data_IF_127049646856
#
_entry.id   IF_127049646856
#
_cell.length_a   1.000
_cell.length_b   1.000
_cell.length_c   1.000
_cell.angle_alpha   90.00
_cell.angle_beta   90.00
_cell.angle_gamma   90.00
#
_symmetry.space_group_name_H-M   'P 1'
#
loop_
_entity.id
_entity.type
_entity.pdbx_description
1 polymer ?
#
# COMPACT_ATOMS: atom_id res chain seq x y z
N UNK A 1 -60.49 108.69 31.56
CA UNK A 1 -60.28 107.38 30.68
C UNK A 1 -58.88 107.07 30.69
N UNK A 2 -58.49 105.73 31.24
CA UNK A 2 -57.88 104.67 30.96
C UNK A 2 -56.26 104.93 30.71
N UNK A 3 -55.51 104.86 31.87
CA UNK A 3 -54.31 104.06 31.76
C UNK A 3 -53.05 104.05 30.99
N UNK A 4 -51.84 104.23 30.54
CA UNK A 4 -51.04 103.85 31.56
C UNK A 4 -49.29 104.15 31.44
N UNK A 5 -48.55 104.71 31.35
CA UNK A 5 -47.21 104.53 32.49
C UNK A 5 -46.33 103.82 31.08
N UNK A 6 -44.92 103.80 31.45
CA UNK A 6 -44.52 104.03 32.33
C UNK A 6 -42.70 104.45 31.46
N UNK A 7 -41.84 104.84 31.91
CA UNK A 7 -40.16 105.10 32.34
C UNK A 7 -39.46 104.50 31.64
N UNK A 8 -37.83 105.34 31.20
CA UNK A 8 -37.22 106.17 31.91
C UNK A 8 -35.94 104.74 31.93
N UNK A 9 -34.67 105.30 31.65
CA UNK A 9 -33.54 105.71 32.53
C UNK A 9 -32.39 105.68 31.53
N UNK A 10 -31.70 107.01 31.91
CA UNK A 10 -29.93 107.19 32.66
C UNK A 10 -28.71 105.87 32.40
N UNK A 11 -27.51 106.93 31.77
CA UNK A 11 -26.94 108.00 32.32
C UNK A 11 -25.29 107.49 32.46
N UNK A 12 -24.39 108.66 31.61
CA UNK A 12 -22.96 108.32 31.44
C UNK A 12 -22.38 108.73 33.01
N UNK A 13 -20.89 107.56 32.90
CA UNK A 13 -19.63 108.01 33.22
C UNK A 13 -18.82 106.90 33.58
N UNK A 14 -17.44 106.95 33.23
CA UNK A 14 -16.46 106.82 33.58
C UNK A 14 -15.68 106.10 34.45
N UNK A 15 -14.71 104.78 33.97
CA UNK A 15 -13.08 104.49 34.66
C UNK A 15 -12.61 103.92 34.35
N UNK A 16 -11.18 104.49 34.53
CA UNK A 16 -10.30 103.68 33.22
C UNK A 16 -10.08 102.39 33.66
N UNK A 17 -9.43 101.25 33.13
CA UNK A 17 -8.69 100.01 33.74
C UNK A 17 -7.38 100.01 33.08
N UNK A 18 -6.35 99.48 33.72
CA UNK A 18 -4.85 98.90 32.78
C UNK A 18 -4.96 97.52 32.64
N UNK A 19 -4.56 97.20 31.03
CA UNK A 19 -4.10 96.18 30.55
C UNK A 19 -3.09 95.91 30.45
N UNK A 20 -2.38 94.43 31.05
CA UNK A 20 -0.34 94.38 31.04
C UNK A 20 -0.67 93.36 29.41
N UNK A 21 0.28 93.95 29.08
CA UNK A 21 1.01 93.39 27.40
C UNK A 21 1.66 92.08 28.25
N UNK A 22 0.88 90.99 27.91
CA UNK A 22 1.56 89.47 27.94
C UNK A 22 1.75 89.45 26.11
N UNK A 23 3.22 89.31 26.04
CA UNK A 23 3.60 88.79 25.16
C UNK A 23 3.25 87.36 24.79
N UNK A 24 2.31 86.84 24.41
CA UNK A 24 2.03 85.50 23.61
C UNK A 24 3.11 85.04 23.01
N UNK A 25 4.29 83.99 23.18
CA UNK A 25 4.82 83.63 22.03
C UNK A 25 3.84 82.51 20.93
N UNK A 26 3.01 83.12 20.20
CA UNK A 26 2.66 82.19 19.55
C UNK A 26 3.65 81.34 18.81
N UNK A 27 4.36 79.83 19.68
CA UNK A 27 4.67 78.83 18.75
C UNK A 27 3.47 78.49 17.89
N UNK A 28 4.46 78.15 16.09
CA UNK A 28 3.38 77.69 15.07
C UNK A 28 3.77 75.95 15.64
N UNK A 29 2.69 75.51 15.55
CA UNK A 29 2.84 74.44 16.08
C UNK A 29 2.89 73.96 14.14
N UNK A 30 4.21 73.84 13.75
CA UNK A 30 4.13 72.93 12.37
C UNK A 30 3.74 71.96 12.41
N UNK A 31 2.86 71.78 11.54
CA UNK A 31 1.94 70.52 10.93
C UNK A 31 3.70 70.02 10.32
N UNK A 32 3.91 68.88 11.36
CA UNK A 32 4.59 67.38 10.70
C UNK A 32 4.56 66.99 9.76
N UNK A 33 4.39 67.05 8.50
CA UNK A 33 3.89 66.57 7.79
C UNK A 33 4.65 65.26 7.43
N UNK A 34 4.71 64.28 8.15
CA UNK A 34 5.44 62.83 8.35
C UNK A 34 5.93 62.69 6.75
N UNK A 35 6.96 62.32 6.13
CA UNK A 35 7.49 61.97 5.06
C UNK A 35 6.22 60.74 4.67
N UNK A 36 5.94 60.77 3.33
CA UNK A 36 5.12 59.33 3.05
C UNK A 36 5.60 58.28 3.22
N UNK A 37 4.76 57.36 4.48
CA UNK A 37 5.36 56.14 4.93
C UNK A 37 5.58 55.28 3.63
N UNK A 38 6.95 54.37 3.74
CA UNK A 38 7.16 53.49 2.49
C UNK A 38 6.43 52.05 2.84
N UNK A 39 5.47 51.64 1.94
CA UNK A 39 4.76 50.29 1.83
C UNK A 39 6.00 49.28 2.44
N UNK A 40 5.19 48.29 3.19
CA UNK A 40 6.07 47.63 3.41
C UNK A 40 5.99 46.74 2.02
N UNK A 41 7.27 45.28 2.03
CA UNK A 41 8.05 44.69 1.26
C UNK A 41 7.20 43.39 1.46
N UNK A 42 6.07 42.64 1.02
CA UNK A 42 5.58 41.39 1.28
C UNK A 42 6.81 39.96 0.19
N UNK A 43 6.33 38.91 0.89
CA UNK A 43 8.03 37.93 0.06
C UNK A 43 7.45 36.81 0.98
N UNK A 44 7.12 35.74 0.31
CA UNK A 44 6.76 34.34 1.64
C UNK A 44 7.40 33.29 -0.05
N UNK A 45 7.54 31.90 0.87
CA UNK A 45 8.37 31.00 0.89
C UNK A 45 7.03 29.85 0.20
N UNK A 46 6.59 28.73 -0.13
CA UNK A 46 5.62 27.76 -0.19
C UNK A 46 6.74 26.51 -0.53
N UNK A 47 6.45 25.46 0.74
CA UNK A 47 7.20 24.17 0.43
C UNK A 47 6.28 23.06 1.46
N UNK A 48 6.19 21.99 0.73
CA UNK A 48 6.87 21.92 -1.09
C UNK A 48 5.89 22.33 -1.88
N UNK A 49 6.96 22.45 -3.07
CA UNK A 49 6.34 22.67 -4.15
C UNK A 49 6.94 22.51 -5.31
N UNK A 50 6.47 21.29 -6.52
CA UNK A 50 5.17 20.86 -6.32
C UNK A 50 5.34 20.41 -5.05
N UNK A 51 3.78 20.37 -4.44
CA UNK A 51 3.00 19.56 -3.45
C UNK A 51 2.63 18.27 -4.09
N UNK A 52 2.26 17.18 -3.43
CA UNK A 52 0.97 16.17 -3.73
C UNK A 52 -0.64 16.79 -3.04
N UNK A 53 -1.20 16.18 -3.77
CA UNK A 53 -3.14 16.17 -3.38
C UNK A 53 -2.49 15.57 -1.94
N UNK A 54 -3.56 16.34 -1.32
CA UNK A 54 -3.65 16.37 0.62
C UNK A 54 -2.41 16.30 1.57
N UNK A 55 -1.10 16.72 0.75
CA UNK A 55 0.01 17.00 1.38
C UNK A 55 -0.07 18.15 1.76
N UNK A 56 0.95 19.06 3.48
CA UNK A 56 0.03 19.94 3.65
C UNK A 56 1.66 21.19 3.07
N UNK A 57 1.01 22.03 2.58
CA UNK A 57 2.15 22.70 2.26
C UNK A 57 2.15 24.12 3.44
N UNK A 58 3.48 24.17 3.21
CA UNK A 58 3.61 25.73 4.69
C UNK A 58 3.90 27.01 3.66
N UNK A 59 3.70 27.46 4.19
CA UNK A 59 3.97 28.84 3.93
C UNK A 59 4.67 29.65 4.88
N UNK A 60 5.61 30.52 4.58
CA UNK A 60 6.81 30.88 5.55
C UNK A 60 7.01 32.66 5.02
N UNK A 61 6.52 33.69 5.43
CA UNK A 61 6.71 35.36 4.72
C UNK A 61 7.80 35.59 6.18
N UNK A 62 8.26 35.07 6.54
CA UNK A 62 9.93 35.68 6.91
C UNK A 62 10.35 36.36 6.92
N UNK A 63 10.71 36.48 5.23
CA UNK A 63 11.58 37.08 4.18
C UNK A 63 10.49 38.62 4.25
N UNK A 64 9.53 38.78 4.67
CA UNK A 64 8.69 40.00 4.18
C UNK A 64 9.17 41.24 5.20
N UNK A 65 9.65 42.42 4.45
CA UNK A 65 10.26 43.38 5.54
C UNK A 65 9.37 44.97 5.05
N UNK A 66 9.82 45.54 6.38
CA UNK A 66 9.20 46.97 6.70
C UNK A 66 10.46 47.67 7.04
N UNK A 67 10.51 48.89 6.56
CA UNK A 67 12.02 49.98 6.68
C UNK A 67 11.15 50.42 7.51
N UNK A 68 10.40 51.37 8.22
CA UNK A 68 9.57 52.04 9.11
C UNK A 68 9.04 51.46 10.01
N UNK A 69 9.34 49.87 10.54
CA UNK A 69 8.51 48.92 12.06
C UNK A 69 8.77 47.17 11.68
N UNK A 70 7.97 47.29 12.45
CA UNK A 70 7.50 45.35 12.34
C UNK A 70 6.53 45.55 11.47
N UNK A 71 5.94 44.15 10.80
CA UNK A 71 5.02 44.01 10.03
C UNK A 71 3.74 43.75 11.31
N UNK A 72 2.44 44.61 10.79
CA UNK A 72 1.48 45.12 12.05
C UNK A 72 0.40 43.23 11.75
N UNK A 73 0.30 42.84 10.63
CA UNK A 73 -0.64 41.48 10.52
C UNK A 73 0.01 41.09 8.53
N UNK A 74 -0.50 39.38 8.84
CA UNK A 74 -0.63 38.93 7.65
C UNK A 74 -1.22 38.29 7.18
N UNK A 75 -1.76 38.59 5.90
CA UNK A 75 -3.54 38.01 5.61
C UNK A 75 -3.05 37.56 4.19
N UNK A 76 -4.25 36.05 3.98
CA UNK A 76 -3.72 35.14 3.24
C UNK A 76 -4.59 34.71 1.93
N UNK A 77 -3.98 34.92 0.92
CA UNK A 77 -5.15 34.31 -0.37
C UNK A 77 -5.22 33.01 -0.64
N UNK A 78 -5.33 31.95 0.22
CA UNK A 78 -4.90 30.50 0.25
C UNK A 78 -5.44 29.86 -0.96
N UNK A 79 -6.46 30.16 -1.64
CA UNK A 79 -6.99 29.13 -2.65
C UNK A 79 -7.29 30.11 -3.94
N UNK A 80 -6.72 31.19 -4.20
CA UNK A 80 -6.42 32.13 -4.95
C UNK A 80 -7.15 32.59 -5.56
N UNK A 81 -8.71 32.96 -5.17
CA UNK A 81 -9.87 33.33 -5.62
C UNK A 81 -9.94 34.94 -5.13
N UNK A 82 -8.79 35.45 -5.03
CA UNK A 82 -8.51 36.86 -5.21
C UNK A 82 -9.29 37.88 -3.77
N UNK A 83 -9.23 36.87 -2.21
CA UNK A 83 -9.91 37.30 -1.06
C UNK A 83 -9.07 36.81 -0.08
N UNK A 84 -8.65 37.89 0.61
CA UNK A 84 -7.93 36.93 1.77
C UNK A 84 -8.62 36.45 2.87
N UNK A 85 -8.51 35.40 2.57
CA UNK A 85 -9.77 34.78 4.02
C UNK A 85 -9.07 34.15 5.23
N UNK A 86 -7.68 34.38 5.14
CA UNK A 86 -6.91 33.61 6.19
C UNK A 86 -6.43 34.96 6.95
N UNK A 87 -6.40 35.05 8.09
CA UNK A 87 -5.40 36.36 8.69
C UNK A 87 -4.66 35.37 10.14
N UNK A 88 -3.07 35.55 9.80
CA UNK A 88 -2.75 34.97 11.28
C UNK A 88 -2.00 36.28 11.71
N UNK A 89 -2.71 37.08 12.16
CA UNK A 89 -2.03 38.39 12.91
C UNK A 89 -0.52 38.75 12.60
N UNK A 90 0.37 38.57 13.62
CA UNK A 90 1.66 38.72 13.74
C UNK A 90 2.52 37.52 13.38
N UNK A 91 2.07 36.47 12.93
CA UNK A 91 2.84 34.86 12.52
C UNK A 91 2.80 35.07 11.21
N UNK A 92 4.06 34.66 10.87
CA UNK A 92 4.53 34.86 9.44
C UNK A 92 4.20 33.97 8.83
N UNK A 93 3.50 32.81 9.57
CA UNK A 93 3.64 31.21 8.90
C UNK A 93 2.15 30.60 9.03
N UNK A 94 1.77 29.93 8.04
CA UNK A 94 0.44 29.35 7.79
C UNK A 94 0.53 28.14 7.37
N UNK A 95 -0.13 27.09 6.65
CA UNK A 95 -0.42 26.16 6.16
C UNK A 95 -1.44 25.80 5.93
N UNK A 96 -1.53 24.87 4.23
CA UNK A 96 -2.61 24.34 3.41
C UNK A 96 -2.32 23.04 2.80
N UNK A 97 -3.45 21.70 3.47
CA UNK A 97 -3.54 21.01 2.35
C UNK A 97 -4.66 21.33 1.39
N UNK A 98 -4.36 20.74 -0.18
CA UNK A 98 -4.85 21.05 -1.37
C UNK A 98 -5.73 19.67 -1.64
N UNK A 99 -7.05 19.03 -1.66
CA UNK A 99 -7.37 18.05 -2.30
C UNK A 99 -7.73 17.86 -3.71
N UNK A 100 -7.03 18.67 -4.35
CA UNK A 100 -8.10 18.67 -5.88
C UNK A 100 -6.41 19.17 -6.55
N UNK A 101 -5.64 18.57 -7.54
CA UNK A 101 -4.65 18.96 -8.18
C UNK A 101 -4.92 19.80 -9.11
N UNK A 102 -3.32 20.61 -9.10
CA UNK A 102 -3.73 21.98 -10.28
C UNK A 102 -2.86 22.99 -9.70
N UNK A 103 -2.84 24.13 -10.31
CA UNK A 103 -2.40 25.24 -10.09
C UNK A 103 -2.62 26.07 -9.07
N UNK A 104 -2.38 27.01 -7.74
CA UNK A 104 -3.03 27.38 -7.09
C UNK A 104 -2.33 29.06 -6.46
N UNK A 105 -2.47 30.24 -6.87
CA UNK A 105 -1.78 30.94 -7.11
C UNK A 105 -1.97 31.92 -5.35
N UNK A 106 -1.27 31.42 -4.93
CA UNK A 106 -1.34 31.74 -3.37
C UNK A 106 -1.04 33.63 -3.28
N UNK A 107 -2.05 34.20 -2.39
CA UNK A 107 -1.11 35.56 -2.21
C UNK A 107 -0.95 35.98 -0.73
N UNK A 108 -0.25 36.86 -0.47
CA UNK A 108 0.24 37.38 0.61
C UNK A 108 -0.20 38.82 0.37
N UNK A 109 -0.52 39.55 1.61
CA UNK A 109 -0.60 40.94 1.87
C UNK A 109 -0.19 40.89 3.24
N UNK A 110 0.56 41.98 3.41
CA UNK A 110 1.33 42.57 4.81
C UNK A 110 0.59 43.71 5.09
N UNK A 111 0.53 44.37 6.13
CA UNK A 111 -0.01 45.35 6.61
C UNK A 111 0.89 45.86 7.59
N UNK A 112 1.54 47.25 7.50
CA UNK A 112 2.79 47.97 8.62
C UNK A 112 1.65 48.11 10.30
N UNK A 113 2.32 49.22 10.45
CA UNK A 113 2.12 49.56 11.37
C UNK A 113 1.05 50.76 11.32
N UNK A 114 1.48 51.29 10.33
CA UNK A 114 0.85 52.71 9.54
C UNK A 114 -0.86 52.54 9.17
N UNK A 115 -1.06 50.94 8.74
CA UNK A 115 -2.04 50.95 7.93
C UNK A 115 -1.33 50.67 6.27
N UNK A 116 -0.28 51.04 6.42
CA UNK A 116 0.56 50.49 4.22
C UNK A 116 0.14 49.35 3.97
N UNK A 117 0.01 48.51 3.17
CA UNK A 117 -0.21 47.36 2.37
C UNK A 117 0.98 47.29 1.40
N UNK A 118 1.23 45.87 1.21
CA UNK A 118 2.17 45.36 0.22
C UNK A 118 1.90 43.98 -0.01
N UNK A 119 1.62 43.54 -1.14
CA UNK A 119 1.17 42.16 -1.58
C UNK A 119 2.30 41.37 -2.45
N UNK A 120 2.58 40.21 -2.23
CA UNK A 120 3.27 39.24 -2.91
C UNK A 120 2.39 38.07 -3.85
N UNK A 121 3.04 37.38 -4.83
CA UNK A 121 2.24 36.12 -5.46
C UNK A 121 2.89 34.92 -6.04
N UNK A 122 2.54 33.60 -5.25
CA UNK A 122 3.51 32.73 -5.62
C UNK A 122 2.59 31.61 -6.23
N UNK A 123 2.63 30.73 -6.90
CA UNK A 123 2.23 29.82 -7.84
C UNK A 123 2.49 28.14 -7.09
N UNK A 124 1.66 27.89 -6.52
CA UNK A 124 1.83 26.40 -5.74
C UNK A 124 1.06 25.63 -6.70
N UNK A 125 1.73 24.77 -7.13
CA UNK A 125 1.58 23.51 -8.21
C UNK A 125 1.32 21.89 -6.99
N UNK A 126 -0.23 21.65 -7.32
CA UNK A 126 -0.39 20.17 -6.67
C UNK A 126 -0.57 19.24 -7.67
N UNK A 127 0.24 18.17 -7.26
CA UNK A 127 0.07 17.13 -8.05
C UNK A 127 -0.60 15.84 -7.54
N UNK A 128 -1.33 15.32 -8.33
CA UNK A 128 -2.47 13.87 -8.56
C UNK A 128 -1.04 12.68 -8.21
N UNK A 129 -1.63 11.55 -6.69
CA UNK A 129 -1.01 10.65 -6.53
C UNK A 129 -1.41 9.48 -7.49
N UNK A 130 -0.27 8.87 -7.40
CA UNK A 130 -0.17 7.84 -9.06
C UNK A 130 -1.28 6.30 -7.92
N UNK A 131 -2.54 5.75 -8.53
CA UNK A 131 -2.56 4.61 -7.91
C UNK A 131 -1.71 3.55 -8.08
N UNK A 132 -2.53 2.47 -7.03
CA UNK A 132 -1.67 1.12 -6.97
C UNK A 132 -2.48 0.16 -6.98
N UNK A 133 -2.12 -0.63 -8.05
CA UNK A 133 -2.46 -1.70 -8.95
C UNK A 133 -2.45 -2.94 -7.54
N UNK A 134 -3.62 -3.57 -7.53
CA UNK A 134 -3.94 -4.65 -6.73
C UNK A 134 -4.74 -5.75 -7.09
N UNK A 135 -4.92 -7.41 -6.90
CA UNK A 135 -6.03 -8.06 -7.57
C UNK A 135 -6.16 -9.12 -7.13
N UNK A 136 -7.36 -9.84 -6.63
CA UNK A 136 -7.18 -11.13 -6.72
C UNK A 136 -7.75 -12.59 -7.50
N UNK A 137 -7.33 -13.49 -7.63
CA UNK A 137 -7.56 -14.46 -8.62
C UNK A 137 -8.56 -15.71 -7.98
N UNK A 138 -9.82 -16.27 -8.78
CA UNK A 138 -10.38 -16.81 -7.89
C UNK A 138 -10.99 -18.10 -9.31
N UNK A 139 -10.96 -19.42 -9.51
CA UNK A 139 -10.01 -20.09 -9.00
C UNK A 139 -8.57 -19.86 -8.71
N UNK A 140 -7.87 -20.65 -7.97
CA UNK A 140 -6.18 -20.58 -8.37
C UNK A 140 -5.57 -21.58 -7.45
N UNK A 141 -5.10 -22.69 -8.07
CA UNK A 141 -5.20 -23.36 -9.13
C UNK A 141 -6.73 -23.53 -10.01
N UNK A 142 -6.61 -23.14 -11.37
CA UNK A 142 -7.73 -23.81 -12.29
C UNK A 142 -7.74 -24.85 -12.86
N UNK A 143 -8.73 -25.50 -13.69
CA UNK A 143 -8.41 -26.69 -14.67
C UNK A 143 -8.79 -25.78 -16.29
N UNK A 144 -8.11 -26.68 -17.44
CA UNK A 144 -8.54 -25.74 -18.53
C UNK A 144 -9.79 -26.11 -19.04
N UNK A 145 -10.22 -24.93 -19.72
CA UNK A 145 -11.43 -24.21 -19.46
C UNK A 145 -11.97 -24.03 -18.49
N UNK A 146 -11.80 -24.16 -17.70
CA UNK A 146 -12.45 -23.74 -16.34
C UNK A 146 -12.72 -22.23 -16.59
N UNK A 147 -13.40 -21.27 -15.57
CA UNK A 147 -13.40 -20.13 -16.06
C UNK A 147 -12.91 -19.53 -14.81
N UNK A 148 -11.89 -18.97 -14.79
CA UNK A 148 -10.69 -18.35 -13.83
C UNK A 148 -11.41 -16.32 -13.62
N UNK A 149 -11.88 -16.13 -12.30
CA UNK A 149 -12.36 -14.44 -12.66
C UNK A 149 -10.74 -13.64 -11.43
N UNK A 150 -10.87 -12.73 -12.22
CA UNK A 150 -9.88 -11.72 -11.82
C UNK A 150 -10.71 -10.80 -11.49
N UNK A 151 -10.34 -9.82 -9.95
CA UNK A 151 -11.13 -8.71 -9.11
C UNK A 151 -10.24 -8.08 -8.50
N UNK A 152 -9.92 -6.65 -9.53
CA UNK A 152 -9.24 -5.65 -8.58
C UNK A 152 -9.76 -4.99 -7.36
N UNK A 153 -8.49 -5.31 -6.78
CA UNK A 153 -8.30 -4.45 -4.90
C UNK A 153 -7.74 -3.31 -5.10
N UNK A 154 -7.23 -2.56 -6.36
CA UNK A 154 -6.59 -1.73 -6.28
C UNK A 154 -7.23 -0.25 -5.74
N UNK A 155 -6.26 0.61 -5.45
CA UNK A 155 -6.81 1.42 -4.81
C UNK A 155 -6.10 3.14 -5.26
N UNK A 156 -6.65 3.98 -4.98
CA UNK A 156 -6.34 5.60 -5.52
C UNK A 156 -6.09 5.87 -4.05
N UNK A 157 -5.22 7.21 -3.69
CA UNK A 157 -4.71 7.69 -2.52
C UNK A 157 -5.83 8.92 -2.33
N UNK A 158 -5.90 9.66 -3.39
CA UNK A 158 -6.79 10.59 -3.58
C UNK A 158 -7.79 11.17 -4.81
N UNK A 159 -8.37 10.34 -5.44
CA UNK A 159 -9.10 10.33 -6.20
C UNK A 159 -10.26 8.94 -6.54
N UNK A 160 -10.21 8.32 -7.75
CA UNK A 160 -11.07 6.90 -8.28
C UNK A 160 -10.39 6.21 -9.45
N UNK A 161 -10.82 4.88 -9.35
CA UNK A 161 -10.09 3.97 -10.39
C UNK A 161 -10.90 4.09 -11.64
N UNK A 162 -10.59 5.32 -12.45
CA UNK A 162 -11.19 5.23 -14.19
C UNK A 162 -10.85 3.64 -14.78
N UNK A 163 -10.09 3.20 -15.14
CA UNK A 163 -9.68 2.11 -16.05
C UNK A 163 -8.83 0.90 -15.23
N UNK A 164 -9.35 -0.39 -15.79
CA UNK A 164 -8.22 -1.81 -15.39
C UNK A 164 -7.79 -2.02 -16.72
N UNK A 165 -6.37 -2.48 -16.66
CA UNK A 165 -6.04 -2.81 -17.84
C UNK A 165 -5.34 -3.96 -17.60
N UNK A 166 -5.86 -5.28 -17.88
CA UNK A 166 -5.07 -6.40 -17.75
C UNK A 166 -4.52 -7.05 -18.80
N UNK A 167 -3.45 -7.58 -18.95
CA UNK A 167 -2.64 -8.69 -19.72
C UNK A 167 -2.99 -9.97 -19.01
N UNK A 168 -3.94 -10.71 -19.37
CA UNK A 168 -4.43 -12.31 -18.97
C UNK A 168 -3.50 -13.64 -19.38
N UNK A 169 -2.90 -13.14 -20.62
CA UNK A 169 -2.47 -13.97 -20.90
C UNK A 169 -0.79 -14.16 -20.87
N UNK A 170 -0.08 -13.41 -20.03
CA UNK A 170 1.20 -13.28 -19.46
C UNK A 170 2.24 -12.89 -20.45
N UNK A 171 1.49 -12.10 -21.90
CA UNK A 171 2.03 -11.99 -22.98
C UNK A 171 3.57 -10.35 -22.31
N UNK A 172 2.79 -9.61 -21.57
CA UNK A 172 3.12 -8.17 -21.00
C UNK A 172 2.75 -7.16 -22.01
N UNK A 173 1.68 -7.52 -22.67
CA UNK A 173 0.84 -6.46 -22.93
C UNK A 173 -0.54 -6.57 -22.79
N UNK A 174 -1.37 -5.35 -22.53
CA UNK A 174 -2.36 -4.83 -21.59
C UNK A 174 -3.58 -4.90 -22.60
N UNK A 175 -3.99 -6.10 -23.59
CA UNK A 175 -5.03 -6.12 -24.27
C UNK A 175 -6.56 -6.38 -23.65
N UNK A 176 -6.65 -6.38 -22.58
CA UNK A 176 -7.97 -6.52 -21.82
C UNK A 176 -8.21 -5.07 -21.08
N UNK A 177 -9.52 -4.67 -21.42
CA UNK A 177 -10.02 -2.87 -20.42
C UNK A 177 -11.32 -3.50 -20.58
N UNK A 178 -11.28 -3.35 -18.71
CA UNK A 178 -12.88 -3.48 -18.51
C UNK A 178 -13.27 -2.15 -17.56
N UNK A 179 -12.53 -1.04 -18.48
CA UNK A 179 -12.99 0.48 -17.64
C UNK A 179 -12.95 0.53 -16.19
N UNK A 180 -14.28 1.25 -15.50
CA UNK A 180 -14.37 1.14 -14.15
C UNK A 180 -14.86 -0.46 -13.20
N UNK A 181 -14.98 -1.42 -14.64
CA UNK A 181 -15.46 -2.97 -13.73
C UNK A 181 -14.21 -3.51 -12.91
N UNK A 182 -14.08 -3.66 -12.17
CA UNK A 182 -13.45 -4.38 -11.27
C UNK A 182 -13.32 -5.80 -11.66
N UNK A 183 -14.08 -6.55 -12.03
CA UNK A 183 -13.89 -8.11 -12.70
C UNK A 183 -13.91 -8.17 -14.26
N UNK A 184 -12.76 -9.19 -14.23
CA UNK A 184 -12.98 -10.12 -15.33
C UNK A 184 -12.73 -11.53 -15.38
N UNK A 185 -12.98 -12.14 -16.30
CA UNK A 185 -12.86 -13.69 -16.62
C UNK A 185 -12.34 -14.38 -17.72
N UNK A 186 -11.29 -15.35 -17.57
CA UNK A 186 -10.64 -16.09 -18.78
C UNK A 186 -10.94 -17.32 -18.56
N UNK A 187 -10.97 -18.03 -20.07
CA UNK A 187 -10.90 -19.55 -19.44
C UNK A 187 -9.25 -20.16 -20.72
N UNK A 188 -8.70 -20.61 -19.32
CA UNK A 188 -7.40 -21.01 -20.82
C UNK A 188 -7.64 -21.91 -21.35
N UNK A 189 -7.12 -22.52 -22.60
CA UNK A 189 -7.37 -23.39 -23.47
C UNK A 189 -5.99 -24.62 -23.10
N UNK A 190 -4.81 -24.23 -22.39
CA UNK A 190 -3.68 -25.10 -21.91
C UNK A 190 -3.23 -24.77 -20.95
N UNK A 191 -2.90 -25.83 -20.60
CA UNK A 191 -2.39 -26.34 -19.05
C UNK A 191 -0.90 -25.58 -19.19
N UNK A 192 -0.70 -25.23 -17.98
CA UNK A 192 0.79 -24.34 -17.37
C UNK A 192 0.68 -23.12 -16.66
N UNK A 193 1.72 -22.32 -16.62
CA UNK A 193 1.47 -21.13 -15.50
C UNK A 193 1.55 -20.11 -16.32
N UNK A 194 1.14 -19.19 -16.10
CA UNK A 194 0.47 -17.44 -16.51
C UNK A 194 0.58 -16.77 -15.51
N UNK A 195 1.41 -15.49 -15.62
CA UNK A 195 2.00 -14.33 -15.05
C UNK A 195 1.28 -13.12 -15.76
N UNK A 196 -0.27 -13.40 -14.94
CA UNK A 196 -1.35 -12.68 -15.08
C UNK A 196 -0.83 -10.87 -14.74
N UNK A 197 -1.22 -9.52 -15.41
CA UNK A 197 -0.81 -8.02 -14.53
C UNK A 197 -2.46 -7.29 -15.08
N UNK A 198 -2.13 -6.83 -13.81
CA UNK A 198 -3.04 -5.28 -13.70
C UNK A 198 -2.45 -4.15 -13.82
N UNK A 199 -2.40 -3.21 -14.61
CA UNK A 199 -2.75 -1.43 -14.45
C UNK A 199 -3.66 -1.07 -14.29
N UNK A 200 -3.71 -0.25 -13.55
CA UNK A 200 -4.94 1.27 -13.30
C UNK A 200 -4.48 2.09 -13.45
N UNK A 201 -6.04 3.03 -13.98
CA UNK A 201 -5.35 4.22 -14.34
C UNK A 201 -6.37 5.09 -13.55
N UNK A 202 -6.45 5.81 -12.22
CA UNK A 202 -7.06 7.26 -12.07
C UNK A 202 -7.81 8.24 -12.76
N UNK A 203 -8.83 8.78 -12.17
CA UNK A 203 -9.63 9.96 -13.19
C UNK A 203 -9.18 11.04 -13.38
N UNK A 204 -7.75 11.61 -12.96
CA UNK A 204 -6.65 12.14 -13.34
C UNK A 204 -5.60 11.92 -14.48
N UNK A 205 -5.92 10.70 -14.73
CA UNK A 205 -5.20 9.96 -16.15
C UNK A 205 -3.78 9.56 -15.45
N UNK A 206 -3.33 9.57 -14.38
CA UNK A 206 -2.01 8.55 -13.84
C UNK A 206 -1.94 7.47 -13.79
N UNK A 207 -1.39 6.24 -14.69
CA UNK A 207 -1.27 5.26 -14.73
C UNK A 207 -0.10 4.41 -13.45
N UNK A 208 -0.81 3.49 -12.88
CA UNK A 208 0.07 2.91 -11.93
C UNK A 208 0.89 1.92 -12.34
N UNK A 209 2.44 1.50 -11.73
CA UNK A 209 2.77 0.14 -11.77
C UNK A 209 2.58 -1.05 -12.28
N UNK A 210 2.48 -2.32 -13.20
CA UNK A 210 2.14 -3.36 -12.73
C UNK A 210 1.85 -4.18 -11.83
N UNK A 211 0.69 -5.02 -11.37
CA UNK A 211 0.85 -5.42 -10.24
C UNK A 211 0.76 -6.81 -11.18
N UNK A 212 1.21 -7.85 -10.18
CA UNK A 212 1.33 -9.32 -10.69
C UNK A 212 1.21 -10.98 -10.07
N UNK A 213 0.59 -11.60 -11.10
CA UNK A 213 0.21 -12.41 -9.87
C UNK A 213 -0.23 -13.92 -10.76
N UNK A 214 0.92 -15.24 -10.66
CA UNK A 214 1.27 -16.30 -11.34
C UNK A 214 -0.56 -17.02 -11.06
N UNK A 215 -0.77 -17.60 -12.46
CA UNK A 215 -2.45 -18.25 -12.02
C UNK A 215 -1.47 -19.37 -12.59
N UNK A 216 -1.72 -21.00 -12.32
CA UNK A 216 -1.32 -22.03 -12.03
C UNK A 216 -3.14 -22.94 -12.91
N UNK A 217 -2.46 -23.36 -14.10
CA UNK A 217 -4.14 -23.98 -14.88
C UNK A 217 -3.48 -24.90 -15.29
N UNK A 218 -4.47 -26.37 -14.63
CA UNK A 218 -4.23 -27.84 -14.81
C UNK A 218 -4.94 -28.46 -15.81
N UNK A 219 -4.55 -29.65 -16.39
CA UNK A 219 -5.42 -30.12 -17.25
C UNK A 219 -6.96 -30.84 -16.60
N UNK A 220 -8.35 -30.63 -16.98
CA UNK A 220 -9.10 -31.29 -16.52
C UNK A 220 -8.86 -32.80 -15.95
N UNK A 221 -9.49 -33.37 -15.12
CA UNK A 221 -9.59 -34.92 -14.74
C UNK A 221 -10.52 -35.74 -16.32
N UNK A 222 -9.79 -36.81 -16.92
CA UNK A 222 -10.17 -37.58 -17.51
C UNK A 222 -12.17 -37.62 -16.98
N UNK A 223 -12.84 -37.43 -18.22
CA UNK A 223 -14.51 -37.26 -17.75
C UNK A 223 -14.59 -39.20 -17.55
N UNK A 224 -15.37 -39.49 -16.51
CA UNK A 224 -15.83 -40.42 -16.11
C UNK A 224 -16.66 -41.35 -16.96
N UNK A 225 -16.11 -42.56 -17.20
CA UNK A 225 -16.70 -43.24 -17.85
C UNK A 225 -18.51 -43.38 -17.13
N UNK A 226 -19.08 -43.47 -18.83
CA UNK A 226 -20.71 -43.63 -17.80
C UNK A 226 -20.67 -45.42 -16.87
N UNK A 227 -21.39 -45.10 -16.50
CA UNK A 227 -21.85 -46.43 -15.46
C UNK A 227 -22.07 -47.62 -16.50
N UNK A 228 -21.56 -48.44 -15.99
CA UNK A 228 -21.79 -49.96 -16.98
C UNK A 228 -23.52 -50.23 -16.82
N UNK A 229 -24.35 -49.83 -18.25
CA UNK A 229 -25.40 -50.44 -18.33
C UNK A 229 -25.67 -51.92 -17.45
N UNK A 230 -26.56 -51.52 -16.50
CA UNK A 230 -27.30 -52.60 -15.82
C UNK A 230 -27.33 -53.87 -16.96
N UNK A 231 -26.45 -55.09 -16.39
CA UNK A 231 -26.87 -56.00 -17.25
C UNK A 231 -27.92 -56.74 -17.15
N UNK A 232 -29.38 -56.37 -18.15
CA UNK A 232 -30.46 -57.19 -18.31
C UNK A 232 -29.67 -58.77 -18.96
N UNK A 233 -30.28 -59.85 -18.59
CA UNK A 233 -30.22 -61.06 -18.10
C UNK A 233 -30.76 -61.60 -19.98
N UNK A 234 -29.63 -61.59 -20.95
CA UNK A 234 -30.09 -62.22 -22.36
C UNK A 234 -29.27 -63.18 -22.55
N UNK A 235 -29.30 -64.35 -22.80
CA UNK A 235 -28.72 -65.90 -23.22
C UNK A 235 -27.99 -65.11 -24.30
N UNK A 236 -26.60 -66.19 -23.94
CA UNK A 236 -25.35 -65.93 -25.13
C UNK A 236 -25.69 -66.18 -26.29
N UNK A 237 -24.87 -64.96 -27.34
CA UNK A 237 -24.40 -65.48 -28.69
C UNK A 237 -22.95 -66.25 -28.49
N UNK A 238 -22.62 -66.70 -29.69
CA UNK A 238 -21.35 -67.47 -29.91
C UNK A 238 -20.04 -66.91 -29.67
N UNK A 239 -18.91 -67.40 -29.18
CA UNK A 239 -17.24 -66.99 -28.66
C UNK A 239 -16.94 -65.90 -29.78
N UNK A 240 -16.70 -64.69 -29.56
CA UNK A 240 -15.53 -63.43 -30.45
C UNK A 240 -14.15 -63.78 -29.37
N UNK A 241 -13.48 -64.10 -30.67
CA UNK A 241 -11.74 -63.77 -30.05
C UNK A 241 -11.41 -62.77 -28.72
N UNK A 242 -11.03 -63.39 -27.68
CA UNK A 242 -10.57 -61.78 -26.35
C UNK A 242 -9.11 -62.22 -26.66
N UNK A 243 -9.29 -60.49 -26.99
CA UNK A 243 -8.13 -59.73 -26.86
C UNK A 243 -7.67 -59.45 -25.22
N UNK A 244 -6.53 -59.26 -25.04
CA UNK A 244 -5.90 -59.54 -23.93
C UNK A 244 -6.60 -58.34 -22.52
N UNK A 245 -6.69 -58.86 -21.81
CA UNK A 245 -7.46 -57.45 -20.63
C UNK A 245 -6.88 -56.17 -20.33
N UNK A 246 -7.18 -54.72 -20.16
CA UNK A 246 -6.63 -53.89 -19.98
C UNK A 246 -6.53 -53.82 -18.40
N UNK A 247 -5.44 -53.10 -18.10
CA UNK A 247 -4.43 -53.31 -17.03
C UNK A 247 -5.47 -52.28 -15.49
N UNK A 248 -6.33 -52.33 -15.13
CA UNK A 248 -6.59 -51.22 -14.31
C UNK A 248 -5.83 -50.16 -13.50
N UNK A 249 -5.83 -49.21 -14.12
CA UNK A 249 -5.42 -48.09 -13.42
C UNK A 249 -5.71 -47.32 -12.05
N UNK A 250 -5.51 -47.67 -11.27
CA UNK A 250 -5.87 -46.96 -9.81
C UNK A 250 -5.85 -45.37 -10.26
N UNK A 251 -6.98 -45.29 -9.36
CA UNK A 251 -6.77 -43.48 -9.53
C UNK A 251 -5.74 -42.81 -9.13
N UNK A 252 -5.37 -41.57 -9.60
CA UNK A 252 -4.29 -41.21 -8.91
C UNK A 252 -4.29 -40.16 -7.46
N UNK A 253 -3.56 -40.51 -6.59
CA UNK A 253 -3.01 -40.47 -5.59
C UNK A 253 -3.03 -38.81 -5.28
N UNK A 254 -4.37 -38.41 -4.43
CA UNK A 254 -4.22 -36.57 -4.07
C UNK A 254 -3.03 -36.13 -2.63
N UNK A 255 -2.50 -35.19 -3.13
CA UNK A 255 -1.35 -34.69 -1.90
C UNK A 255 -2.15 -34.45 -0.96
N UNK A 256 -1.71 -34.36 0.52
CA UNK A 256 -2.28 -33.55 2.07
C UNK A 256 -2.23 -32.38 1.54
N UNK A 257 -3.44 -31.40 1.90
CA UNK A 257 -3.38 -30.04 2.04
C UNK A 257 -3.72 -29.33 3.96
N UNK A 258 -3.35 -28.49 3.62
CA UNK A 258 -2.18 -27.79 3.02
C UNK A 258 -0.99 -28.22 2.64
N UNK A 259 -0.24 -28.25 1.75
CA UNK A 259 1.01 -29.12 1.34
C UNK A 259 2.51 -28.50 2.33
N UNK A 260 2.67 -29.97 3.09
CA UNK A 260 3.55 -29.42 4.36
C UNK A 260 4.85 -28.10 4.13
N UNK A 261 4.89 -27.64 5.14
CA UNK A 261 6.24 -26.91 4.80
C UNK A 261 6.92 -26.95 6.33
N UNK A 262 7.98 -27.45 5.55
CA UNK A 262 9.55 -27.69 6.43
C UNK A 262 10.79 -26.48 6.08
N UNK A 263 10.81 -25.90 7.30
CA UNK A 263 11.78 -25.18 7.80
C UNK A 263 13.08 -25.23 8.77
N UNK A 264 13.92 -25.10 8.17
CA UNK A 264 15.60 -25.63 8.67
C UNK A 264 16.13 -24.21 8.90
N UNK A 265 16.64 -23.69 10.01
CA UNK A 265 17.19 -22.49 9.82
C UNK A 265 18.72 -22.56 10.84
N UNK A 266 19.62 -21.91 10.42
CA UNK A 266 20.88 -21.87 11.28
C UNK A 266 21.88 -21.34 10.53
N UNK A 267 23.35 -21.30 10.94
CA UNK A 267 24.64 -21.03 10.84
C UNK A 267 25.72 -22.03 9.99
N UNK A 268 26.61 -21.66 8.86
CA UNK A 268 27.18 -22.51 8.61
C UNK A 268 28.58 -22.42 9.40
N UNK A 269 29.30 -23.62 9.89
CA UNK A 269 30.27 -23.41 10.86
C UNK A 269 31.16 -24.67 10.18
N UNK A 270 33.07 -24.08 10.75
CA UNK A 270 33.80 -24.91 10.07
C UNK A 270 33.40 -26.63 10.31
N UNK A 271 33.50 -27.49 9.02
CA UNK A 271 33.26 -28.56 9.24
C UNK A 271 31.74 -29.23 9.12
N UNK A 272 30.86 -28.27 9.15
CA UNK A 272 29.15 -28.37 9.29
C UNK A 272 28.33 -27.47 9.03
N UNK A 273 26.89 -27.52 9.99
CA UNK A 273 26.38 -26.86 10.26
C UNK A 273 25.57 -26.53 11.66
N UNK A 274 25.91 -25.42 12.00
CA UNK A 274 25.08 -25.21 13.33
C UNK A 274 23.16 -25.01 12.92
N UNK A 275 22.50 -26.37 13.27
CA UNK A 275 20.88 -25.78 13.72
C UNK A 275 20.61 -25.10 14.51
N UNK A 276 19.78 -24.51 14.40
CA UNK A 276 19.65 -23.42 15.24
C UNK A 276 17.83 -23.48 15.43
N UNK A 277 16.84 -23.90 14.38
CA UNK A 277 15.53 -24.36 14.33
C UNK A 277 15.55 -25.65 12.81
N UNK A 278 15.00 -26.38 13.33
CA UNK A 278 13.89 -27.50 12.59
C UNK A 278 12.50 -27.14 12.91
N UNK A 279 11.50 -27.44 12.22
CA UNK A 279 10.16 -27.29 12.48
C UNK A 279 9.42 -27.16 11.48
N UNK A 280 8.18 -28.24 11.22
CA UNK A 280 7.64 -28.91 10.00
C UNK A 280 5.91 -28.41 10.61
N UNK A 281 5.38 -27.72 9.64
CA UNK A 281 3.75 -27.33 9.83
C UNK A 281 3.03 -28.28 8.83
N UNK A 282 2.32 -28.85 9.39
CA UNK A 282 1.88 -29.81 8.56
C UNK A 282 0.26 -30.36 8.54
N UNK A 283 -0.61 -30.64 7.82
CA UNK A 283 -1.97 -31.28 8.16
C UNK A 283 -2.05 -31.94 9.58
N UNK A 284 -3.19 -32.07 10.24
CA UNK A 284 -3.59 -32.39 11.62
C UNK A 284 -3.35 -34.26 11.33
N UNK A 285 -3.89 -34.96 10.00
CA UNK A 285 -3.98 -36.33 9.98
C UNK A 285 -2.37 -36.81 9.03
N UNK A 286 -1.59 -36.00 9.75
CA UNK A 286 -0.67 -36.13 9.06
C UNK A 286 0.51 -37.45 10.53
N UNK A 287 1.26 -37.60 10.18
CA UNK A 287 2.44 -38.30 10.57
C UNK A 287 3.74 -37.69 10.31
N UNK A 288 4.89 -36.80 11.02
CA UNK A 288 6.19 -36.10 10.43
C UNK A 288 6.97 -37.31 11.07
N UNK A 289 7.77 -38.04 10.78
CA UNK A 289 8.88 -38.61 11.09
C UNK A 289 10.41 -37.86 10.46
N UNK A 290 11.02 -38.24 11.12
CA UNK A 290 12.89 -37.44 11.21
C UNK A 290 13.27 -38.64 11.35
N UNK A 291 14.84 -38.71 10.11
CA UNK A 291 15.62 -39.52 10.07
C UNK A 291 16.49 -38.66 10.18
N UNK A 292 18.04 -38.76 11.18
CA UNK A 292 19.11 -38.35 10.97
C UNK A 292 20.53 -39.59 10.67
N UNK A 293 20.95 -39.53 10.11
CA UNK A 293 21.97 -39.96 9.59
C UNK A 293 23.14 -39.59 9.31
N UNK A 294 24.47 -39.90 10.01
CA UNK A 294 25.87 -39.48 10.20
C UNK A 294 25.94 -39.08 11.25
N UNK A 295 27.76 -38.62 11.29
CA UNK A 295 28.20 -38.74 13.03
C UNK A 295 27.60 -37.50 13.63
N UNK A 296 26.75 -37.92 14.75
CA UNK A 296 26.41 -37.23 16.29
C UNK A 296 24.54 -36.90 16.04
N UNK A 297 24.82 -37.36 14.78
CA UNK A 297 22.60 -37.93 15.26
C UNK A 297 22.17 -37.67 16.18
N UNK A 298 21.30 -36.89 16.79
CA UNK A 298 21.05 -37.35 17.84
C UNK A 298 19.76 -38.35 18.32
N UNK A 299 19.23 -39.00 17.12
CA UNK A 299 18.67 -40.03 17.02
C UNK A 299 18.08 -40.80 15.54
N UNK A 300 18.49 -41.69 15.80
CA UNK A 300 17.76 -42.71 14.17
C UNK A 300 17.12 -42.24 13.02
N UNK A 301 15.75 -42.06 14.18
CA UNK A 301 14.41 -41.80 13.40
C UNK A 301 13.65 -41.43 14.89
N UNK A 302 12.73 -40.49 14.54
CA UNK A 302 11.97 -40.09 15.80
C UNK A 302 10.77 -39.67 14.82
N UNK A 303 9.34 -40.02 15.22
CA UNK A 303 7.83 -39.33 14.89
C UNK A 303 7.23 -39.10 15.77
N UNK A 304 6.04 -38.08 15.03
CA UNK A 304 4.93 -37.43 15.76
C UNK A 304 3.77 -37.20 14.57
N UNK A 305 2.86 -37.27 15.27
CA UNK A 305 1.60 -36.38 14.65
C UNK A 305 1.45 -35.08 14.48
N UNK A 306 1.30 -34.53 13.67
CA UNK A 306 1.13 -32.99 13.35
C UNK A 306 -0.41 -32.72 14.20
N UNK A 307 -0.80 -31.20 13.84
CA UNK A 307 -1.37 -30.32 14.23
C UNK A 307 -1.75 -29.39 13.88
N UNK A 308 -3.34 -29.18 13.30
CA UNK A 308 -3.71 -27.88 12.33
C UNK A 308 -3.25 -26.95 13.04
N UNK A 309 -2.92 -26.43 11.89
CA UNK A 309 -2.36 -24.74 12.42
C UNK A 309 -0.86 -24.41 13.32
N UNK A 310 -0.79 -25.18 13.88
CA UNK A 310 0.68 -24.94 15.06
C UNK A 310 1.71 -25.96 13.87
N UNK A 311 3.57 -25.60 14.21
CA UNK A 311 4.82 -26.00 13.60
C UNK A 311 4.87 -27.26 14.79
N UNK A 312 5.31 -28.13 14.23
CA UNK A 312 6.33 -29.60 15.27
C UNK A 312 7.84 -28.69 15.37
N UNK A 313 8.16 -28.40 16.10
CA UNK A 313 9.76 -28.37 16.41
C UNK A 313 10.61 -29.65 16.60
N UNK A 314 11.48 -29.88 16.10
CA UNK A 314 12.76 -30.62 16.69
C UNK A 314 13.65 -30.65 17.79
N UNK A 315 13.55 -30.19 18.22
CA UNK A 315 14.85 -29.12 19.27
C UNK A 315 15.66 -30.00 19.73
N UNK A 316 16.18 -31.46 19.54
CA UNK A 316 16.97 -32.45 19.97
C UNK A 316 17.96 -32.26 18.01
N UNK A 317 17.15 -31.46 17.49
CA UNK A 317 18.34 -31.48 15.62
C UNK A 317 18.66 -30.10 15.95
N UNK A 318 18.43 -29.00 16.91
CA UNK A 318 18.79 -27.47 16.91
C UNK A 318 20.50 -28.08 17.90
N UNK A 319 21.58 -28.44 16.55
CA UNK A 319 22.83 -28.88 17.04
C UNK A 319 23.58 -28.75 16.01
N UNK A 320 25.15 -28.68 16.31
CA UNK A 320 25.97 -28.69 15.11
C UNK A 320 25.85 -30.12 14.41
N UNK A 321 25.59 -29.89 13.57
CA UNK A 321 25.80 -31.46 12.40
C UNK A 321 26.96 -31.41 11.58
N UNK A 322 27.64 -33.07 11.65
CA UNK A 322 29.08 -32.18 10.67
C UNK A 322 28.23 -32.71 9.13
N UNK A 323 29.24 -31.97 8.53
CA UNK A 323 29.52 -32.55 7.07
C UNK A 323 29.26 -33.62 6.37
N UNK A 324 28.57 -34.32 5.76
CA UNK A 324 28.12 -35.57 5.60
C UNK A 324 26.91 -36.09 5.93
N UNK A 325 26.54 -35.42 7.26
CA UNK A 325 25.26 -35.71 7.94
C UNK A 325 23.60 -35.62 6.80
N UNK A 326 23.28 -36.53 6.72
CA UNK A 326 21.79 -36.09 5.97
C UNK A 326 20.32 -36.49 7.02
N UNK A 327 19.78 -35.10 6.62
CA UNK A 327 18.53 -35.17 7.32
C UNK A 327 16.99 -35.25 6.78
N UNK A 328 16.33 -36.42 6.79
CA UNK A 328 15.15 -36.41 5.80
C UNK A 328 13.64 -36.28 6.80
N UNK A 329 13.19 -35.67 6.05
CA UNK A 329 11.83 -35.03 6.93
C UNK A 329 10.87 -35.89 5.86
N UNK A 330 10.23 -36.55 6.79
CA UNK A 330 8.66 -37.58 6.01
C UNK A 330 7.24 -37.23 6.64
N UNK A 331 6.50 -36.63 5.95
CA UNK A 331 5.30 -36.16 6.27
C UNK A 331 4.18 -36.87 5.37
N UNK A 332 4.21 -38.12 6.22
CA UNK A 332 2.78 -39.19 5.41
C UNK A 332 1.65 -39.21 6.08
N UNK A 333 0.90 -39.51 5.03
CA UNK A 333 -0.89 -40.03 5.41
C UNK A 333 -1.07 -41.06 4.43
N UNK A 334 -2.02 -41.81 5.16
CA UNK A 334 -2.20 -42.74 4.82
C UNK A 334 -3.06 -43.43 3.82
N UNK A 335 -3.80 -42.44 2.86
CA UNK A 335 -3.99 -42.26 1.46
C UNK A 335 -3.76 -41.18 0.42
N UNK A 336 -3.06 -40.34 1.12
CA UNK A 336 -2.78 -38.59 0.24
C UNK A 336 -1.14 -38.92 0.06
N UNK A 337 -0.88 -38.42 -0.86
CA UNK A 337 1.04 -37.93 -1.10
C UNK A 337 1.27 -36.91 -0.31
N UNK A 338 2.30 -37.26 0.24
CA UNK A 338 2.65 -36.61 1.22
C UNK A 338 4.11 -35.64 1.04
N UNK A 339 4.67 -35.50 2.05
CA UNK A 339 6.36 -34.64 1.37
C UNK A 339 7.45 -35.41 1.79
N UNK A 340 8.72 -35.31 0.91
CA UNK A 340 9.72 -35.55 1.53
C UNK A 340 10.56 -34.24 1.18
N UNK A 341 11.00 -34.37 2.50
CA UNK A 341 12.34 -33.11 2.22
C UNK A 341 13.43 -33.61 3.18
N UNK A 342 14.52 -33.71 1.88
CA UNK A 342 16.46 -34.05 2.42
C UNK A 342 17.39 -32.92 2.84
N UNK A 343 17.97 -32.87 4.00
CA UNK A 343 18.93 -31.95 3.77
C UNK A 343 20.47 -32.88 3.90
N UNK A 344 20.85 -32.47 2.71
CA UNK A 344 22.32 -33.09 2.63
C UNK A 344 23.36 -31.99 3.51
N UNK A 345 24.00 -32.11 4.97
CA UNK A 345 24.70 -31.02 5.60
C UNK A 345 26.42 -31.43 4.99
N UNK A 346 26.87 -29.67 4.22
CA UNK A 346 27.76 -29.86 3.51
C UNK A 346 29.01 -28.80 4.34
N UNK A 347 30.43 -29.65 3.76
CA UNK A 347 31.22 -28.54 4.55
C UNK A 347 31.66 -27.40 3.46
N UNK A 348 31.40 -26.26 4.96
CA UNK A 348 31.71 -24.75 4.23
C UNK A 348 30.35 -24.39 2.98
N UNK A 349 29.24 -24.93 3.39
CA UNK A 349 28.48 -24.68 2.07
C UNK A 349 27.21 -25.12 2.72
N UNK A 350 26.39 -24.11 2.06
CA UNK A 350 24.80 -24.06 2.61
C UNK A 350 24.17 -25.88 2.60
N UNK A 351 23.25 -26.43 3.35
CA UNK A 351 22.78 -27.91 3.19
C UNK A 351 22.22 -27.87 1.83
N UNK A 352 22.64 -29.12 1.08
CA UNK A 352 21.92 -29.23 -0.04
C UNK A 352 20.20 -30.09 0.01
N UNK A 353 19.59 -28.95 -0.18
CA UNK A 353 18.31 -29.62 -0.44
C UNK A 353 17.80 -30.42 -1.10
N UNK A 354 16.87 -31.49 -0.96
CA UNK A 354 15.63 -31.71 -2.07
C UNK A 354 14.20 -32.49 -1.51
N UNK A 355 13.79 -31.72 -2.07
CA UNK A 355 11.93 -31.58 -1.96
C UNK A 355 11.50 -32.73 -3.33
N UNK A 356 10.55 -33.63 -2.59
CA UNK A 356 10.32 -34.70 -3.40
C UNK A 356 8.64 -34.66 -2.58
N UNK A 357 7.86 -36.13 -3.22
CA UNK A 357 6.60 -36.54 -2.93
C UNK A 357 6.67 -37.94 -1.62
N UNK A 358 5.80 -38.10 -1.24
CA UNK A 358 5.93 -39.16 -0.41
C UNK A 358 4.53 -39.53 -0.83
N UNK A 359 4.90 -40.66 -1.68
CA UNK A 359 3.72 -41.55 -1.59
C UNK A 359 3.01 -42.10 -0.58
N UNK A 360 1.90 -42.47 -0.18
CA UNK A 360 1.29 -43.83 0.96
C UNK A 360 2.26 -44.73 0.85
N UNK A 361 2.45 -45.03 2.40
CA UNK A 361 3.13 -46.07 2.33
C UNK A 361 4.53 -46.04 2.32
N UNK A 362 5.26 -45.38 1.58
CA UNK A 362 6.42 -45.50 1.12
C UNK A 362 7.28 -45.01 2.29
N UNK A 363 8.78 -45.12 2.24
CA UNK A 363 10.09 -44.65 3.02
C UNK A 363 11.21 -44.33 2.36
N UNK A 364 10.57 -43.31 1.23
CA UNK A 364 11.27 -42.96 0.21
C UNK A 364 10.52 -42.06 -0.48
N UNK A 365 11.33 -41.05 -0.97
CA UNK A 365 10.91 -39.62 -1.64
C UNK A 365 10.95 -39.91 -2.88
N UNK A 366 10.05 -39.60 -3.60
CA UNK A 366 9.90 -39.78 -5.46
C UNK A 366 9.68 -38.19 -5.97
N UNK A 367 10.09 -38.65 -7.48
CA UNK A 367 9.69 -37.40 -7.75
C UNK A 367 7.57 -37.08 -7.87
N UNK A 368 7.59 -36.04 -7.39
CA UNK A 368 6.12 -35.72 -7.51
C UNK A 368 5.50 -35.81 -8.69
N UNK A 369 4.63 -36.98 -8.53
CA UNK A 369 3.53 -37.40 -10.23
C UNK A 369 3.72 -35.49 -11.09
N UNK A 370 4.04 -35.85 -11.95
CA UNK A 370 4.07 -34.75 -12.76
C UNK A 370 2.25 -34.76 -13.09
N UNK A 371 1.91 -33.53 -12.43
CA UNK A 371 0.56 -33.33 -12.67
C UNK A 371 0.32 -32.77 -14.10
#
# INVERSE_FOLDING_TARGET
MRFGGKLLRRALVRFALVAALVVLSAASAGVVVAAPGSSPVASFTATPNPAKTGETVFFNAEASTDRQGPIAKYEWDLDGNGTFETNTGTSATTSRAYAVDGVVNVKLRVTDQQGLTSEDTESVTITNRVPTASFTVNPNSAFTGQEVTFTSTSRDPDGSIARHEWDLDGNGSFETNSGPDRTVSRRYAASGYVDVQLRVTDDDGATSAPASRQVAIFDPPPAANPPPAAKVFYPLPPPQTVSPPPQTVSPPLQTVSPFPIVRIVGRLVRGGAQIRRLSVRAPADTIITVRCRGRRCPYRRASTAARAGRSVRFRRLERRLRAGTLVEILVSHPTKIGKYTGFRIRRGRSPRRKDLCLAPGARRGSECPSG
#
